data_IF_678000365821
#
_entry.id   IF_678000365821
#
_cell.length_a   1.000
_cell.length_b   1.000
_cell.length_c   1.000
_cell.angle_alpha   90.00
_cell.angle_beta   90.00
_cell.angle_gamma   90.00
#
_symmetry.space_group_name_H-M   'P 1'
#
loop_
_entity.id
_entity.type
_entity.pdbx_description
1 polymer ?
#
# COMPACT_ATOMS: atom_id res chain seq x y z
N UNK A 1 0.90 -2.42 20.51
CA UNK A 1 -0.19 -1.49 19.31
C UNK A 1 -0.36 -2.62 18.18
N UNK A 2 0.80 -3.11 17.05
CA UNK A 2 0.66 -3.82 16.19
C UNK A 2 0.19 -5.40 16.25
N UNK A 3 1.49 -5.98 16.90
CA UNK A 3 1.58 -7.31 17.53
C UNK A 3 0.48 -8.01 18.06
N UNK A 4 0.01 -6.91 18.73
CA UNK A 4 -1.43 -7.17 20.09
C UNK A 4 -2.80 -7.05 18.75
N UNK A 5 -2.66 -6.85 17.84
CA UNK A 5 -3.49 -6.62 17.01
C UNK A 5 -3.36 -7.82 16.14
N UNK A 6 -2.12 -8.31 15.86
CA UNK A 6 -2.26 -9.77 14.90
C UNK A 6 -2.53 -11.10 15.92
N UNK A 7 -2.16 -10.46 17.27
CA UNK A 7 -2.52 -11.59 18.24
C UNK A 7 -4.05 -11.55 18.53
N UNK A 8 -4.38 -10.39 18.82
CA UNK A 8 -6.01 -10.79 18.89
C UNK A 8 -6.92 -11.41 17.87
N UNK A 9 -6.79 -10.56 16.24
CA UNK A 9 -7.41 -11.36 15.02
C UNK A 9 -6.79 -13.01 14.76
N UNK A 10 -7.93 -13.59 14.31
CA UNK A 10 -7.17 -14.58 13.73
C UNK A 10 -6.39 -14.43 12.41
N UNK A 11 -5.59 -14.04 12.17
CA UNK A 11 -4.88 -13.09 11.42
C UNK A 11 -3.13 -13.94 10.71
N UNK A 12 -3.57 -13.92 9.34
CA UNK A 12 -2.68 -15.05 8.73
C UNK A 12 -1.56 -13.62 7.98
N UNK A 13 -0.60 -13.77 8.09
CA UNK A 13 0.58 -13.16 7.39
C UNK A 13 1.21 -13.86 5.91
N UNK A 14 0.56 -12.96 4.74
CA UNK A 14 0.88 -13.52 3.54
C UNK A 14 2.52 -12.76 3.04
N UNK A 15 3.41 -13.50 3.10
CA UNK A 15 4.78 -12.73 2.13
C UNK A 15 4.09 -13.02 0.83
N UNK A 16 4.17 -11.70 -0.10
CA UNK A 16 4.12 -11.62 -1.43
C UNK A 16 5.27 -11.01 -1.60
N UNK A 17 5.59 -12.09 -2.27
CA UNK A 17 7.15 -12.50 -2.82
C UNK A 17 6.92 -11.26 -4.17
N UNK A 18 7.33 -9.94 -4.43
CA UNK A 18 7.65 -8.89 -4.97
C UNK A 18 6.17 -8.47 -6.20
N UNK A 19 5.76 -9.64 -6.61
CA UNK A 19 4.70 -9.44 -7.70
C UNK A 19 2.72 -8.85 -7.31
N UNK A 20 2.56 -8.44 -6.32
CA UNK A 20 1.19 -8.21 -6.04
C UNK A 20 1.20 -7.31 -5.08
N UNK A 21 1.48 -6.43 -4.88
CA UNK A 21 1.26 -5.05 -4.35
C UNK A 21 2.43 -3.92 -5.02
N UNK A 22 2.29 -3.72 -6.11
CA UNK A 22 3.32 -2.37 -6.66
C UNK A 22 2.12 -1.25 -6.36
N UNK A 23 0.92 -1.19 -6.39
CA UNK A 23 0.13 0.11 -6.05
C UNK A 23 0.42 0.35 -5.10
N UNK A 24 0.61 -0.34 -3.65
CA UNK A 24 0.74 0.05 -2.25
C UNK A 24 2.59 0.69 -2.30
N UNK A 25 3.37 -0.01 -2.93
CA UNK A 25 4.67 0.50 -3.11
C UNK A 25 4.61 1.49 -3.64
N UNK A 26 4.27 1.83 -4.83
CA UNK A 26 4.13 2.93 -5.48
C UNK A 26 3.57 4.21 -4.42
N UNK A 27 2.69 3.50 -4.05
CA UNK A 27 1.84 5.06 -3.17
C UNK A 27 3.01 5.48 -1.69
N UNK A 28 3.66 4.53 -1.53
CA UNK A 28 4.27 4.69 -0.30
C UNK A 28 5.57 5.41 -0.79
N UNK A 29 6.12 5.15 -1.90
CA UNK A 29 6.90 5.92 -2.25
C UNK A 29 6.53 7.47 -2.95
N UNK A 30 5.44 7.71 -3.55
CA UNK A 30 4.92 8.87 -3.65
C UNK A 30 4.53 9.91 -2.52
N UNK A 31 4.29 9.27 -1.75
CA UNK A 31 4.39 10.73 -0.48
C UNK A 31 5.67 10.33 0.79
N UNK A 32 6.19 9.27 0.44
CA UNK A 32 7.34 9.41 1.22
C UNK A 32 8.14 10.83 1.34
N UNK A 33 8.25 11.61 0.41
CA UNK A 33 9.11 13.17 0.22
C UNK A 33 8.23 13.92 1.00
N UNK A 34 6.74 13.94 1.46
CA UNK A 34 5.94 15.05 2.18
C UNK A 34 5.99 14.38 3.76
N UNK A 35 5.95 15.47 4.23
CA UNK A 35 5.90 15.74 5.70
C UNK A 35 4.70 15.76 6.06
N UNK A 36 3.30 15.81 5.69
CA UNK A 36 2.08 15.26 5.70
C UNK A 36 2.07 13.74 6.14
N UNK A 37 0.98 13.42 7.17
CA UNK A 37 0.75 12.20 7.86
C UNK A 37 -0.13 11.76 6.66
N UNK A 38 -1.44 12.60 6.15
CA UNK A 38 -2.42 11.71 5.16
C UNK A 38 -2.23 13.12 3.37
N UNK A 39 -2.63 12.56 2.99
CA UNK A 39 -2.35 13.17 1.49
C UNK A 39 -3.43 12.37 0.65
N UNK A 40 -4.45 13.56 0.25
CA UNK A 40 -5.78 13.16 -0.52
C UNK A 40 -5.62 13.52 -1.83
N UNK A 41 -5.80 12.47 -2.84
CA UNK A 41 -5.81 12.73 -4.34
C UNK A 41 -6.94 12.90 -5.01
N UNK A 42 -7.20 13.88 -5.42
CA UNK A 42 -9.06 14.39 -5.94
C UNK A 42 -8.82 13.23 -7.36
N UNK A 43 -7.53 13.08 -7.82
CA UNK A 43 -7.52 12.18 -9.07
C UNK A 43 -6.60 11.11 -8.92
N UNK A 44 -6.71 9.85 -9.50
CA UNK A 44 -5.52 8.26 -9.52
C UNK A 44 -4.26 9.38 -9.83
N UNK A 45 -3.66 9.30 -9.53
CA UNK A 45 -1.54 9.62 -9.56
C UNK A 45 -1.57 8.84 -11.19
N UNK A 46 -0.71 9.63 -11.63
CA UNK A 46 0.00 9.43 -13.01
C UNK A 46 0.73 7.83 -12.59
N UNK A 47 0.96 6.87 -13.62
CA UNK A 47 1.03 5.31 -13.11
C UNK A 47 0.53 4.52 -12.14
N UNK A 48 -0.66 4.94 -11.29
CA UNK A 48 -1.46 3.87 -10.78
C UNK A 48 -2.31 3.15 -11.26
N UNK A 49 -2.96 3.95 -12.42
CA UNK A 49 -3.65 3.01 -13.59
C UNK A 49 -3.43 1.38 -14.00
N UNK A 50 -1.98 1.93 -14.43
CA UNK A 50 -1.08 0.68 -14.96
C UNK A 50 -0.79 -0.31 -13.79
N UNK A 51 -0.32 0.01 -12.95
CA UNK A 51 -0.22 -0.76 -11.56
C UNK A 51 -1.40 -1.72 -11.10
N UNK A 52 -2.42 -1.23 -11.23
CA UNK A 52 -4.31 -1.40 -10.52
C UNK A 52 -4.45 -2.66 -11.74
N UNK A 53 -3.94 -2.78 -13.10
CA UNK A 53 -4.18 -3.73 -13.78
C UNK A 53 -3.46 -5.08 -13.25
N UNK A 54 -2.42 -4.86 -12.93
CA UNK A 54 -0.79 -6.06 -12.64
C UNK A 54 -1.51 -6.53 -11.30
N UNK A 55 -1.58 -5.65 -10.48
CA UNK A 55 -1.86 -6.45 -8.93
C UNK A 55 -3.44 -6.89 -8.97
N UNK A 56 -4.63 -6.75 -9.86
CA UNK A 56 -5.82 -7.30 -10.14
C UNK A 56 -5.82 -9.11 -10.27
#
# INVERSE_FOLDING_TARGET
MFKDLVRLGNTSILHTLREGNQCANFLAKLEAPMDSALSNHATPPDGLVPLLRDDA
#
